data_IF_924676504879
#
_entry.id   IF_924676504879
#
_cell.length_a   1.000
_cell.length_b   1.000
_cell.length_c   1.000
_cell.angle_alpha   90.00
_cell.angle_beta   90.00
_cell.angle_gamma   90.00
#
_symmetry.space_group_name_H-M   'P 1'
#
loop_
_entity.id
_entity.type
_entity.pdbx_description
1 polymer ?
#
# COMPACT_ATOMS: atom_id res chain seq x y z
N UNK A 1 -56.39 -1.03 6.40
CA UNK A 1 -56.25 -0.98 4.79
C UNK A 1 -54.33 -1.16 5.18
N UNK A 2 -53.69 -2.28 4.77
CA UNK A 2 -52.29 -2.37 4.66
C UNK A 2 -51.54 -1.13 3.13
N UNK A 3 -50.84 0.01 3.82
CA UNK A 3 -50.16 0.47 3.04
C UNK A 3 -49.22 -0.61 2.53
N UNK A 4 -48.76 -0.59 1.05
CA UNK A 4 -48.12 -1.36 0.23
C UNK A 4 -46.49 -1.09 0.52
N UNK A 5 -46.16 -1.89 0.99
CA UNK A 5 -44.60 -1.87 1.53
C UNK A 5 -43.80 -1.45 0.64
N UNK A 6 -43.35 0.12 0.35
CA UNK A 6 -42.30 0.23 -0.09
C UNK A 6 -40.97 0.29 -0.42
N UNK A 7 -40.27 -0.79 -1.00
CA UNK A 7 -38.92 -1.14 -0.72
C UNK A 7 -37.75 -0.18 -1.47
N UNK A 8 -37.02 0.57 -1.00
CA UNK A 8 -35.98 0.76 -1.30
C UNK A 8 -34.80 1.62 -0.35
N UNK A 9 -33.61 2.51 -0.98
CA UNK A 9 -33.04 2.90 -0.43
C UNK A 9 -33.17 4.33 0.07
N UNK A 10 -32.56 4.61 1.48
CA UNK A 10 -32.95 5.54 2.35
C UNK A 10 -32.14 6.73 1.96
N UNK A 11 -32.39 8.20 1.26
CA UNK A 11 -31.32 8.94 1.02
C UNK A 11 -31.67 10.56 1.48
N UNK A 12 -31.12 11.06 1.65
CA UNK A 12 -31.22 12.74 2.19
C UNK A 12 -31.03 13.33 1.02
N UNK A 13 -31.67 14.19 0.31
CA UNK A 13 -31.54 14.98 -0.49
C UNK A 13 -30.90 16.02 0.02
N UNK A 14 -29.57 16.44 -0.96
CA UNK A 14 -28.47 17.40 -1.31
C UNK A 14 -28.72 19.20 -1.87
N UNK A 15 -29.46 18.52 -2.96
CA UNK A 15 -29.71 19.37 -4.17
C UNK A 15 -30.73 18.91 -4.65
N UNK A 16 -31.95 19.98 -5.79
CA UNK A 16 -32.48 19.90 -6.52
C UNK A 16 -32.35 20.42 -7.49
N UNK A 17 -32.12 19.98 -8.88
CA UNK A 17 -32.57 20.71 -9.74
C UNK A 17 -33.56 20.44 -10.62
N UNK A 18 -34.32 21.38 -10.80
CA UNK A 18 -35.73 21.23 -11.50
C UNK A 18 -35.88 21.53 -12.85
N UNK A 19 -34.98 21.82 -13.45
CA UNK A 19 -34.65 21.72 -14.89
C UNK A 19 -34.67 20.61 -15.49
N UNK A 20 -33.77 19.58 -15.11
CA UNK A 20 -33.64 18.66 -15.47
C UNK A 20 -33.84 17.25 -14.50
N UNK A 21 -34.63 17.51 -13.61
CA UNK A 21 -35.75 16.59 -12.81
C UNK A 21 -34.53 15.72 -11.73
N UNK A 22 -33.27 16.29 -11.53
CA UNK A 22 -32.54 15.62 -10.93
C UNK A 22 -32.13 15.84 -9.52
N UNK A 23 -31.89 14.95 -8.87
CA UNK A 23 -31.71 14.98 -7.04
C UNK A 23 -30.53 14.43 -7.02
N UNK A 24 -29.76 15.00 -6.27
CA UNK A 24 -28.64 14.93 -6.12
C UNK A 24 -28.39 15.01 -4.48
N UNK A 25 -28.21 13.48 -3.58
CA UNK A 25 -28.20 12.82 -2.45
C UNK A 25 -27.36 12.37 -1.91
N UNK A 26 -27.34 12.48 -0.33
CA UNK A 26 -26.36 11.09 0.20
C UNK A 26 -27.09 10.16 0.74
N UNK A 27 -26.72 8.71 0.82
CA UNK A 27 -26.21 7.79 1.48
C UNK A 27 -26.04 7.53 2.85
N UNK A 28 -27.31 6.76 3.64
CA UNK A 28 -26.29 6.37 5.11
C UNK A 28 -25.01 6.33 5.39
N UNK A 29 -24.49 5.84 4.09
CA UNK A 29 -23.05 5.49 4.53
C UNK A 29 -22.26 6.57 4.31
N UNK A 30 -22.33 7.78 3.45
CA UNK A 30 -21.69 8.99 3.11
C UNK A 30 -21.80 9.37 2.06
N UNK A 31 -22.05 7.88 1.44
CA UNK A 31 -21.88 7.95 -0.44
C UNK A 31 -22.99 9.22 -1.29
N UNK A 32 -22.08 10.08 -2.17
CA UNK A 32 -23.03 11.16 -2.97
C UNK A 32 -23.53 10.38 -3.76
N UNK A 33 -24.46 11.00 -4.57
CA UNK A 33 -25.06 10.40 -5.97
C UNK A 33 -26.03 11.44 -6.16
N UNK A 34 -26.52 10.99 -7.35
CA UNK A 34 -27.58 11.55 -8.11
C UNK A 34 -28.43 10.56 -8.70
N UNK A 35 -29.95 11.15 -9.01
CA UNK A 35 -31.06 10.53 -9.68
C UNK A 35 -31.50 11.02 -10.51
N UNK A 36 -31.69 10.93 -11.93
CA UNK A 36 -32.23 11.84 -12.77
C UNK A 36 -33.33 10.90 -13.30
N UNK A 37 -34.31 12.05 -14.13
CA UNK A 37 -35.71 11.78 -14.22
C UNK A 37 -36.71 10.97 -13.47
N UNK A 38 -36.38 11.86 -12.16
CA UNK A 38 -37.43 11.72 -11.07
C UNK A 38 -38.61 12.57 -11.35
N UNK A 39 -39.77 11.61 -11.24
CA UNK A 39 -41.06 12.08 -11.57
C UNK A 39 -41.86 12.72 -10.26
N UNK A 40 -41.78 14.05 -10.18
CA UNK A 40 -42.82 14.98 -9.14
C UNK A 40 -41.48 15.62 -8.50
N UNK A 41 -40.40 15.97 -8.80
CA UNK A 41 -39.64 16.92 -8.23
C UNK A 41 -39.37 18.00 -7.78
N UNK A 42 -40.49 18.44 -8.15
CA UNK A 42 -41.74 19.94 -7.81
C UNK A 42 -41.62 19.98 -6.50
N UNK A 43 -41.93 18.63 -5.40
CA UNK A 43 -42.33 18.62 -3.91
C UNK A 43 -41.06 18.64 -3.38
N UNK A 44 -39.86 17.83 -3.62
CA UNK A 44 -38.49 17.67 -3.05
C UNK A 44 -37.65 18.95 -2.49
N UNK A 45 -37.65 19.57 -1.59
CA UNK A 45 -36.48 20.12 -0.92
C UNK A 45 -35.19 19.68 -0.66
N UNK A 46 -34.13 20.47 -0.18
CA UNK A 46 -32.81 20.19 -0.08
C UNK A 46 -33.06 19.98 1.43
N UNK A 47 -32.51 18.64 2.10
CA UNK A 47 -32.47 18.21 3.57
C UNK A 47 -33.78 16.70 3.55
N UNK A 48 -35.19 17.02 2.27
CA UNK A 48 -35.83 15.90 2.63
C UNK A 48 -35.63 14.19 2.39
N UNK A 49 -35.77 13.31 3.37
CA UNK A 49 -35.59 12.12 3.51
C UNK A 49 -36.19 11.46 2.19
N UNK A 50 -35.84 10.55 1.46
CA UNK A 50 -36.73 9.87 0.67
C UNK A 50 -36.29 8.49 0.66
N UNK A 51 -37.14 7.38 0.07
CA UNK A 51 -37.09 6.33 0.01
C UNK A 51 -37.12 6.45 -1.84
N UNK A 52 -35.80 6.13 -1.96
CA UNK A 52 -36.39 5.75 -3.43
C UNK A 52 -36.06 3.92 -3.89
N UNK A 53 -37.02 3.33 -4.74
CA UNK A 53 -37.08 2.20 -5.15
C UNK A 53 -37.06 2.30 -6.72
N UNK A 54 -37.12 0.88 -7.55
CA UNK A 54 -37.08 0.68 -8.81
C UNK A 54 -38.12 1.83 -9.33
N UNK A 55 -39.56 1.52 -8.74
CA UNK A 55 -40.43 2.11 -9.70
C UNK A 55 -41.10 3.49 -9.04
N UNK A 56 -40.20 4.31 -8.38
CA UNK A 56 -40.40 5.50 -7.78
C UNK A 56 -39.72 5.96 -6.33
N UNK A 57 -40.14 6.99 -5.86
CA UNK A 57 -39.92 7.48 -4.33
C UNK A 57 -41.03 8.00 -3.16
N UNK A 58 -40.46 7.68 -2.09
CA UNK A 58 -41.47 8.53 -1.13
C UNK A 58 -41.05 8.74 -0.36
N UNK A 59 -41.19 10.03 1.04
CA UNK A 59 -40.82 10.79 1.76
C UNK A 59 -40.66 9.33 2.84
N UNK A 60 -39.72 9.86 3.47
CA UNK A 60 -39.39 8.98 4.89
C UNK A 60 -39.73 9.67 5.73
N UNK A 61 -39.61 8.99 7.02
CA UNK A 61 -39.95 9.65 8.22
C UNK A 61 -38.76 10.29 8.56
N UNK A 62 -38.65 11.17 9.01
CA UNK A 62 -37.43 11.86 9.66
C UNK A 62 -36.99 11.31 10.71
N UNK A 63 -37.20 10.38 11.29
CA UNK A 63 -36.60 9.22 12.57
C UNK A 63 -35.30 8.08 11.65
N UNK A 64 -35.81 7.79 10.71
CA UNK A 64 -35.03 6.85 10.16
C UNK A 64 -33.55 7.38 9.57
N UNK A 65 -33.17 8.64 9.51
CA UNK A 65 -32.29 8.96 8.99
C UNK A 65 -31.33 8.98 10.63
N UNK A 66 -30.37 7.73 11.21
CA UNK A 66 -29.24 8.01 12.26
C UNK A 66 -28.21 9.24 11.29
N UNK A 67 -28.10 10.00 12.43
CA UNK A 67 -27.24 10.99 12.22
C UNK A 67 -25.83 10.66 12.71
N UNK A 68 -25.10 9.38 11.93
CA UNK A 68 -23.68 8.94 12.34
C UNK A 68 -22.84 10.30 12.32
N UNK A 69 -22.29 10.00 13.24
CA UNK A 69 -21.47 11.26 13.60
C UNK A 69 -19.95 11.48 12.81
N UNK A 70 -19.78 12.10 12.05
CA UNK A 70 -18.52 12.15 11.33
C UNK A 70 -17.39 12.95 11.80
N UNK A 71 -16.34 12.25 11.26
CA UNK A 71 -15.00 12.41 11.66
C UNK A 71 -14.67 13.05 10.98
N UNK A 72 -13.71 14.65 11.57
CA UNK A 72 -13.10 15.44 10.74
C UNK A 72 -12.11 17.07 11.02
N UNK A 73 -10.86 16.95 10.70
CA UNK A 73 -9.80 17.77 11.02
C UNK A 73 -10.32 19.21 11.40
N UNK A 74 -10.24 19.73 12.53
CA UNK A 74 -10.54 21.38 12.50
C UNK A 74 -9.55 22.37 12.10
N UNK A 75 -9.57 22.78 10.97
CA UNK A 75 -8.86 23.60 10.37
C UNK A 75 -8.86 24.92 11.18
N UNK A 76 -9.70 25.43 11.44
CA UNK A 76 -9.88 27.11 12.16
C UNK A 76 -10.85 27.16 12.91
N UNK A 77 -10.77 27.85 14.56
CA UNK A 77 -12.66 28.24 14.97
C UNK A 77 -12.30 29.83 14.44
N UNK A 78 -13.29 29.55 14.22
CA UNK A 78 -14.23 31.43 13.57
C UNK A 78 -14.78 32.20 15.03
N UNK A 79 -15.00 33.36 14.83
CA UNK A 79 -15.18 34.51 15.94
C UNK A 79 -16.51 34.14 16.18
N UNK A 80 -17.31 33.82 16.14
CA UNK A 80 -18.57 33.46 16.27
C UNK A 80 -18.68 31.87 16.98
N UNK A 81 -17.51 30.98 17.32
CA UNK A 81 -17.60 29.77 18.03
C UNK A 81 -18.24 28.53 17.12
N UNK A 82 -18.36 28.79 15.58
CA UNK A 82 -18.52 27.72 14.69
C UNK A 82 -17.13 27.29 14.46
N UNK A 83 -16.91 26.53 13.60
CA UNK A 83 -15.34 25.40 12.91
C UNK A 83 -15.49 25.43 11.59
N UNK A 84 -14.67 25.39 10.82
CA UNK A 84 -13.95 25.18 9.88
C UNK A 84 -13.75 23.07 10.17
N UNK A 85 -14.45 22.25 9.62
CA UNK A 85 -13.66 20.79 9.59
C UNK A 85 -13.32 21.03 8.27
N UNK A 86 -12.08 20.01 8.21
CA UNK A 86 -11.71 19.09 6.86
C UNK A 86 -12.27 17.60 7.11
N UNK A 87 -13.43 17.09 6.40
CA UNK A 87 -14.22 16.04 6.35
C UNK A 87 -13.32 14.94 4.95
N UNK A 88 -12.08 15.16 4.77
CA UNK A 88 -11.44 14.56 3.80
C UNK A 88 -12.03 14.72 2.24
N UNK A 89 -13.36 14.79 2.28
CA UNK A 89 -13.73 15.32 1.09
C UNK A 89 -14.37 16.76 0.96
N UNK A 90 -14.06 17.86 1.77
CA UNK A 90 -14.34 19.05 1.42
C UNK A 90 -14.19 19.37 2.67
N UNK A 91 -14.64 21.11 3.13
CA UNK A 91 -14.21 22.10 4.49
C UNK A 91 -15.57 21.77 4.28
N UNK A 92 -16.04 21.58 5.35
CA UNK A 92 -17.56 22.10 5.83
C UNK A 92 -17.14 23.19 7.46
N UNK A 93 -18.33 23.91 7.19
CA UNK A 93 -18.25 25.05 8.61
C UNK A 93 -19.73 24.07 9.38
N UNK A 94 -19.11 24.24 10.55
CA UNK A 94 -19.61 23.02 11.92
C UNK A 94 -19.63 23.93 13.18
N UNK A 95 -21.23 23.53 13.37
CA UNK A 95 -21.54 25.29 14.57
C UNK A 95 -21.49 23.84 15.50
N UNK A 96 -20.50 24.84 16.73
CA UNK A 96 -20.08 24.24 17.85
C UNK A 96 -21.38 24.81 19.28
N UNK A 97 -22.73 24.13 19.04
CA UNK A 97 -23.69 24.24 19.69
C UNK A 97 -23.75 23.91 21.34
N UNK A 98 -22.49 23.30 21.31
CA UNK A 98 -22.42 22.10 22.83
C UNK A 98 -20.99 22.88 23.40
N UNK A 99 -20.12 24.12 22.54
CA UNK A 99 -19.37 24.77 23.41
C UNK A 99 -17.98 23.59 23.60
N UNK A 100 -17.78 22.85 22.80
CA UNK A 100 -16.61 21.92 23.10
C UNK A 100 -15.39 22.50 23.05
N UNK A 101 -14.49 22.52 23.80
CA UNK A 101 -13.34 23.20 23.92
C UNK A 101 -12.30 22.49 22.90
N UNK A 102 -12.37 23.47 21.49
CA UNK A 102 -11.48 23.07 20.02
C UNK A 102 -10.58 23.77 20.00
N UNK A 103 -9.90 23.26 19.14
CA UNK A 103 -8.52 24.02 19.03
C UNK A 103 -8.25 23.99 17.26
N UNK A 104 -7.74 24.50 16.57
CA UNK A 104 -6.93 23.72 15.16
C UNK A 104 -6.34 22.92 15.60
N UNK A 105 -6.05 21.73 14.48
CA UNK A 105 -5.22 20.39 14.68
C UNK A 105 -6.53 19.55 15.61
N UNK A 106 -7.12 19.54 16.08
CA UNK A 106 -8.02 18.46 16.69
C UNK A 106 -8.52 17.97 15.77
N UNK A 107 -9.08 16.78 16.15
CA UNK A 107 -10.25 15.66 15.36
C UNK A 107 -11.27 15.64 16.19
N UNK A 108 -12.57 16.06 15.14
CA UNK A 108 -14.29 16.01 16.25
C UNK A 108 -14.70 15.33 15.40
N UNK A 109 -15.84 14.45 16.49
CA UNK A 109 -17.49 14.01 15.90
C UNK A 109 -17.77 14.73 15.77
N UNK A 110 -18.65 15.04 14.65
CA UNK A 110 -19.80 16.00 14.30
C UNK A 110 -21.25 15.80 13.36
N UNK A 111 -21.96 16.20 13.50
CA UNK A 111 -23.48 16.23 12.58
C UNK A 111 -24.01 17.15 12.04
N UNK A 112 -25.06 16.65 11.15
CA UNK A 112 -25.44 18.12 11.06
C UNK A 112 -26.44 18.73 11.69
N UNK A 113 -27.31 17.87 12.56
CA UNK A 113 -27.99 18.19 13.78
C UNK A 113 -27.88 18.88 15.02
N UNK A 114 -26.57 18.96 15.24
CA UNK A 114 -25.98 18.91 17.11
C UNK A 114 -24.24 19.11 16.54
N UNK A 115 -24.25 19.85 15.55
CA UNK A 115 -22.39 20.15 15.32
C UNK A 115 -21.76 19.58 15.76
N UNK A 116 -20.88 20.15 16.81
CA UNK A 116 -19.60 19.68 17.46
C UNK A 116 -20.36 18.87 18.66
N UNK A 117 -19.54 17.25 18.41
CA UNK A 117 -20.02 16.64 19.16
C UNK A 117 -19.14 16.14 20.57
N UNK A 118 -17.95 15.81 20.04
CA UNK A 118 -16.87 15.81 21.23
C UNK A 118 -15.66 16.09 20.51
N UNK A 119 -14.57 16.04 20.66
CA UNK A 119 -13.29 16.28 20.49
C UNK A 119 -12.48 14.51 20.58
N UNK A 120 -12.65 13.68 19.68
CA UNK A 120 -11.88 12.35 19.05
C UNK A 120 -10.61 12.39 19.90
N UNK A 121 -9.64 13.17 18.79
CA UNK A 121 -7.98 12.90 19.02
C UNK A 121 -8.29 14.71 19.22
N UNK A 122 -6.43 15.01 19.97
CA UNK A 122 -6.33 16.32 20.20
C UNK A 122 -4.99 16.33 18.82
N UNK A 123 -4.75 15.25 18.22
CA UNK A 123 -3.85 15.15 17.13
C UNK A 123 -4.49 14.91 15.94
N UNK A 124 -4.26 15.29 14.86
CA UNK A 124 -4.39 15.45 13.78
C UNK A 124 -3.72 14.11 13.12
N UNK A 125 -5.25 13.57 12.38
CA UNK A 125 -4.49 12.35 11.22
C UNK A 125 -4.15 13.23 10.44
N UNK A 126 -2.95 13.72 10.16
CA UNK A 126 -3.08 15.22 9.19
C UNK A 126 -2.64 14.52 7.62
N UNK A 127 -4.08 14.98 6.55
CA UNK A 127 -3.93 15.42 5.28
C UNK A 127 -3.43 17.14 5.38
N UNK A 128 -2.58 16.45 4.59
CA UNK A 128 -1.53 18.11 3.69
C UNK A 128 -1.97 19.51 4.57
N UNK A 129 -0.81 19.85 4.94
CA UNK A 129 -0.43 21.38 4.32
C UNK A 129 0.97 21.77 5.14
N UNK A 130 2.20 21.53 4.23
CA UNK A 130 3.40 22.41 4.62
C UNK A 130 4.17 23.04 5.97
N UNK A 131 4.53 21.94 6.29
CA UNK A 131 5.72 22.67 7.57
C UNK A 131 6.67 21.19 7.16
N UNK A 132 7.97 21.52 7.37
CA UNK A 132 9.11 20.60 7.65
C UNK A 132 9.19 19.02 7.43
N UNK A 133 8.25 18.58 5.90
CA UNK A 133 7.59 17.41 5.67
C UNK A 133 8.23 16.23 5.74
N UNK A 134 10.05 16.17 5.74
CA UNK A 134 10.55 14.68 5.92
C UNK A 134 9.90 13.96 6.97
N UNK A 135 9.85 14.51 8.00
CA UNK A 135 9.47 14.02 9.48
C UNK A 135 8.34 13.22 9.40
N UNK A 136 7.23 13.46 8.53
CA UNK A 136 6.07 12.81 8.45
C UNK A 136 6.45 11.26 6.90
N UNK A 137 7.19 11.77 5.91
CA UNK A 137 7.94 10.55 5.06
C UNK A 137 8.71 9.73 6.20
N UNK A 138 9.27 9.81 6.74
CA UNK A 138 10.35 8.87 7.30
C UNK A 138 9.37 8.03 8.52
N UNK A 139 8.27 8.49 9.23
CA UNK A 139 7.26 8.04 10.15
C UNK A 139 6.61 6.85 9.11
N UNK A 140 6.31 7.34 7.74
CA UNK A 140 5.19 6.44 7.02
C UNK A 140 5.95 5.62 6.24
N UNK A 141 7.25 5.72 5.43
CA UNK A 141 7.78 4.97 4.93
C UNK A 141 8.91 4.43 5.01
N UNK A 142 10.23 5.04 5.48
CA UNK A 142 11.20 4.74 6.36
C UNK A 142 10.76 3.35 7.41
N UNK A 143 11.45 2.44 7.17
CA UNK A 143 11.34 1.21 7.75
C UNK A 143 12.58 1.52 8.20
N UNK A 144 12.90 0.76 10.03
CA UNK A 144 14.29 0.20 10.71
C UNK A 144 14.42 -0.91 10.41
N UNK A 145 15.63 -0.86 9.84
CA UNK A 145 16.18 -2.31 8.88
C UNK A 145 17.75 -2.70 9.38
N UNK A 146 17.97 -1.26 10.28
CA UNK A 146 19.33 -0.99 10.38
C UNK A 146 19.79 -1.80 11.47
N UNK A 147 19.21 -2.74 12.53
CA UNK A 147 19.99 -3.48 13.10
C UNK A 147 19.35 -4.55 13.48
N UNK A 148 17.66 -4.87 13.22
CA UNK A 148 17.07 -6.26 13.29
C UNK A 148 16.40 -7.02 11.82
N UNK A 149 16.81 -6.25 10.77
CA UNK A 149 16.49 -7.33 9.47
C UNK A 149 17.13 -8.33 9.18
N UNK A 150 16.82 -9.18 8.31
CA UNK A 150 17.25 -10.76 7.53
C UNK A 150 19.10 -10.02 7.24
N UNK A 151 19.80 -10.97 7.06
CA UNK A 151 21.07 -11.00 6.30
C UNK A 151 20.88 -12.06 5.04
N UNK A 152 21.61 -11.71 4.35
CA UNK A 152 22.03 -12.75 3.30
C UNK A 152 21.67 -14.65 4.12
N UNK A 153 22.15 -14.40 5.04
CA UNK A 153 22.24 -15.66 5.64
C UNK A 153 20.88 -16.27 6.00
N UNK A 154 19.75 -15.10 5.97
CA UNK A 154 18.71 -15.62 5.63
C UNK A 154 17.71 -15.97 4.33
N UNK A 155 18.36 -15.74 3.72
CA UNK A 155 17.79 -16.08 2.09
C UNK A 155 17.51 -17.02 1.92
N UNK A 156 18.33 -18.35 1.61
CA UNK A 156 18.83 -19.62 1.07
C UNK A 156 18.54 -19.56 -0.53
N UNK A 157 19.39 -20.37 -0.95
CA UNK A 157 19.28 -21.04 -2.15
C UNK A 157 19.58 -19.10 -2.93
N UNK A 158 19.40 -19.31 -4.53
CA UNK A 158 19.83 -18.77 -5.37
C UNK A 158 20.41 -17.95 -5.24
N UNK A 159 22.20 -18.44 -5.61
CA UNK A 159 23.46 -17.83 -5.96
C UNK A 159 23.78 -16.84 -6.83
N UNK A 160 23.28 -17.04 -8.05
CA UNK A 160 23.65 -16.09 -8.70
C UNK A 160 22.63 -14.76 -8.45
N UNK A 161 21.57 -14.78 -7.83
CA UNK A 161 20.65 -13.23 -7.38
C UNK A 161 21.33 -12.81 -6.07
N UNK A 162 21.99 -13.54 -5.45
CA UNK A 162 23.05 -13.34 -3.91
C UNK A 162 24.25 -12.49 -4.52
N UNK A 163 24.67 -13.09 -5.45
CA UNK A 163 26.05 -12.74 -5.90
C UNK A 163 25.25 -11.31 -6.74
N UNK A 164 24.43 -10.91 -7.23
CA UNK A 164 24.27 -10.03 -8.40
C UNK A 164 24.23 -8.63 -7.19
N UNK A 165 23.24 -9.18 -6.07
CA UNK A 165 23.19 -8.35 -4.72
C UNK A 165 24.31 -8.07 -3.84
N UNK A 166 25.32 -8.58 -4.00
CA UNK A 166 26.29 -8.56 -3.32
C UNK A 166 26.66 -7.21 -4.45
N UNK A 167 27.73 -7.86 -5.58
CA UNK A 167 27.58 -6.56 -6.76
C UNK A 167 27.06 -5.42 -6.55
N UNK A 168 26.25 -5.20 -6.37
CA UNK A 168 25.23 -4.19 -6.33
C UNK A 168 25.75 -2.82 -5.05
N UNK A 169 25.91 -4.18 -4.03
CA UNK A 169 26.20 -3.76 -2.58
C UNK A 169 27.52 -2.86 -2.64
N UNK A 170 28.56 -3.57 -3.06
CA UNK A 170 29.79 -3.27 -3.27
C UNK A 170 30.16 -2.30 -4.25
N UNK A 171 29.78 -2.66 -5.46
CA UNK A 171 30.24 -1.32 -6.41
C UNK A 171 29.36 0.08 -6.36
N UNK A 172 28.30 -0.13 -5.82
CA UNK A 172 27.12 1.10 -6.05
C UNK A 172 27.12 1.76 -4.69
N UNK A 173 27.11 1.12 -3.34
CA UNK A 173 27.01 1.61 -2.53
C UNK A 173 28.14 2.32 -1.49
N UNK A 174 29.06 0.78 -1.62
CA UNK A 174 30.60 0.64 -0.91
C UNK A 174 31.69 2.06 -1.96
N UNK A 175 31.26 1.90 -2.99
CA UNK A 175 33.04 1.96 -3.88
C UNK A 175 32.26 3.57 -4.57
N UNK A 176 31.33 4.05 -4.07
CA UNK A 176 30.52 5.24 -4.82
C UNK A 176 31.60 6.25 -5.08
N UNK A 177 32.66 7.05 -4.45
CA UNK A 177 33.59 7.84 -4.41
C UNK A 177 34.84 7.42 -5.24
N UNK A 178 35.01 6.11 -5.57
CA UNK A 178 35.79 5.62 -6.94
C UNK A 178 35.33 5.69 -8.29
N UNK A 179 33.81 5.46 -8.15
CA UNK A 179 33.06 5.19 -9.16
C UNK A 179 33.01 7.23 -9.90
N UNK A 180 32.69 8.05 -8.89
CA UNK A 180 32.40 9.17 -8.86
C UNK A 180 34.05 10.10 -9.54
N UNK A 181 34.97 9.17 -9.60
CA UNK A 181 36.48 9.61 -9.16
C UNK A 181 36.68 9.44 -10.83
N UNK A 182 36.34 8.08 -11.48
CA UNK A 182 36.46 7.37 -12.74
C UNK A 182 35.64 8.09 -13.64
N UNK A 183 34.53 9.08 -12.87
CA UNK A 183 33.84 9.78 -14.42
C UNK A 183 32.86 8.43 -14.22
N UNK A 184 32.67 7.36 -13.99
CA UNK A 184 31.52 6.41 -14.26
C UNK A 184 30.21 6.74 -13.75
N UNK A 185 29.40 6.74 -15.02
CA UNK A 185 27.90 6.93 -14.49
C UNK A 185 27.23 6.10 -13.64
N UNK A 186 26.53 6.35 -12.26
CA UNK A 186 26.03 5.34 -11.01
C UNK A 186 24.74 4.71 -12.04
N UNK A 187 24.92 3.40 -11.50
CA UNK A 187 23.19 2.38 -11.63
C UNK A 187 22.25 3.28 -10.28
N UNK A 188 21.23 3.85 -11.69
CA UNK A 188 20.41 4.85 -10.49
C UNK A 188 19.32 3.99 -10.46
N UNK A 189 18.70 2.72 -10.62
CA UNK A 189 17.51 1.98 -10.54
C UNK A 189 18.21 0.36 -10.99
N UNK A 190 17.80 -0.29 -10.16
CA UNK A 190 17.41 -1.50 -10.46
C UNK A 190 16.02 -2.35 -10.47
N UNK A 191 15.78 -3.83 -11.15
CA UNK A 191 14.64 -4.09 -11.77
C UNK A 191 14.51 -5.19 -10.91
N UNK A 192 13.94 -5.60 -9.89
CA UNK A 192 13.10 -6.94 -9.68
C UNK A 192 12.18 -8.05 -10.80
N UNK A 193 12.70 -8.44 -11.10
CA UNK A 193 11.50 -9.32 -12.03
C UNK A 193 11.38 -10.64 -11.55
N UNK A 194 10.06 -11.77 -11.64
CA UNK A 194 9.68 -12.99 -11.77
C UNK A 194 8.99 -13.35 -10.75
N UNK A 195 8.21 -14.19 -10.55
CA UNK A 195 6.79 -14.75 -10.29
C UNK A 195 6.88 -14.41 -8.88
N UNK A 196 5.96 -13.91 -8.14
CA UNK A 196 5.43 -13.63 -7.35
C UNK A 196 5.96 -14.87 -5.93
N UNK A 197 6.24 -14.15 -4.78
CA UNK A 197 6.58 -15.24 -3.78
C UNK A 197 7.86 -15.90 -3.71
N UNK A 198 8.78 -15.21 -4.74
CA UNK A 198 10.46 -16.01 -4.97
C UNK A 198 11.01 -14.78 -3.80
N UNK A 199 10.83 -13.93 -3.35
CA UNK A 199 11.82 -13.21 -2.22
C UNK A 199 12.36 -12.00 -2.54
N UNK A 200 12.09 -11.73 -3.94
CA UNK A 200 12.27 -9.98 -4.06
C UNK A 200 11.95 -8.67 -2.54
N UNK A 201 11.17 -8.58 -2.44
CA UNK A 201 10.70 -7.86 -1.37
C UNK A 201 11.97 -8.42 -0.56
N UNK A 202 12.51 -9.59 0.48
CA UNK A 202 13.25 -10.12 1.24
C UNK A 202 14.51 -9.59 0.76
N UNK A 203 15.12 -9.54 -0.25
CA UNK A 203 16.04 -9.56 -0.64
C UNK A 203 16.61 -8.00 -1.10
N UNK A 204 15.46 -7.21 -0.98
CA UNK A 204 15.86 -5.61 -0.76
C UNK A 204 16.21 -5.36 0.30
N UNK A 205 15.20 -6.12 1.68
CA UNK A 205 15.22 -5.65 3.02
C UNK A 205 16.96 -6.07 3.16
N UNK A 206 17.25 -7.15 3.06
CA UNK A 206 18.95 -7.77 3.23
C UNK A 206 19.90 -6.64 2.68
N UNK A 207 19.47 -6.59 1.24
CA UNK A 207 20.72 -5.24 0.83
C UNK A 207 20.16 -3.74 1.26
N UNK A 208 19.44 -3.65 2.06
CA UNK A 208 19.20 -2.26 2.77
C UNK A 208 20.57 -2.32 3.87
N UNK A 209 19.68 -3.59 4.80
CA UNK A 209 20.44 -3.87 5.97
C UNK A 209 22.27 -4.04 6.06
N UNK A 210 22.46 -4.64 5.13
CA UNK A 210 24.19 -5.14 4.63
C UNK A 210 24.38 -3.94 4.34
N UNK A 211 24.27 -2.96 3.60
CA UNK A 211 24.83 -1.63 3.04
C UNK A 211 24.80 -0.60 4.66
N UNK A 212 23.76 -0.48 5.41
CA UNK A 212 23.57 -0.14 6.21
C UNK A 212 22.99 1.48 6.03
N UNK A 213 22.14 1.00 4.78
CA UNK A 213 20.74 2.04 3.72
C UNK A 213 19.83 2.67 4.47
N UNK A 214 19.57 3.64 4.78
CA UNK A 214 17.90 3.82 5.30
C UNK A 214 16.62 3.29 4.03
N UNK A 215 16.03 2.45 4.62
CA UNK A 215 14.82 1.89 3.51
C UNK A 215 13.82 2.33 3.24
N UNK A 216 13.29 3.20 2.37
CA UNK A 216 11.90 3.64 2.29
C UNK A 216 10.99 2.47 1.22
N UNK A 217 9.94 1.76 1.96
CA UNK A 217 9.18 1.11 1.45
C UNK A 217 8.16 1.89 0.76
N UNK A 218 7.82 1.45 -0.44
CA UNK A 218 6.61 2.23 -1.28
C UNK A 218 5.82 1.09 -1.76
N UNK A 219 5.12 0.78 -1.43
CA UNK A 219 3.61 -0.65 -1.46
C UNK A 219 2.97 0.38 -3.02
N UNK A 220 2.79 -0.16 -4.16
CA UNK A 220 2.37 0.30 -5.27
C UNK A 220 0.73 0.41 -4.94
N UNK A 221 -0.38 -0.72 -4.64
CA UNK A 221 -1.58 -0.39 -4.09
C UNK A 221 -1.34 0.66 -3.31
N UNK A 222 -0.73 0.31 -1.92
CA UNK A 222 -0.87 1.57 -0.85
C UNK A 222 -0.34 2.94 -1.69
N UNK A 223 0.03 3.34 -2.65
CA UNK A 223 0.57 4.31 -3.11
C UNK A 223 -0.73 5.06 -3.74
N UNK A 224 -0.89 4.33 -4.54
CA UNK A 224 -2.57 4.74 -5.67
C UNK A 224 -3.69 5.30 -4.79
N UNK A 225 -4.25 4.55 -3.23
CA UNK A 225 -4.96 4.85 -2.63
C UNK A 225 -5.05 5.90 -1.78
N UNK A 226 -3.88 6.47 -1.30
CA UNK A 226 -3.59 7.46 -0.37
C UNK A 226 -3.96 8.92 -1.94
N UNK A 227 -3.94 8.61 -3.04
CA UNK A 227 -3.17 9.33 -3.83
C UNK A 227 -4.50 10.25 -4.68
N UNK A 228 -5.27 10.96 -4.06
CA UNK A 228 -6.45 11.36 -4.91
C UNK A 228 -6.38 12.92 -4.33
N UNK A 229 -5.33 13.19 -4.00
CA UNK A 229 -4.93 14.92 -2.89
C UNK A 229 -3.51 15.36 -3.67
N UNK A 230 -2.07 14.47 -2.72
CA UNK A 230 -0.97 15.57 -2.86
C UNK A 230 -0.36 14.26 -3.30
N UNK A 231 -0.12 14.62 -4.72
CA UNK A 231 0.14 13.29 -5.87
C UNK A 231 2.15 13.25 -5.15
N UNK A 232 2.82 13.59 -6.17
CA UNK A 232 3.66 13.83 -6.78
C UNK A 232 4.52 14.47 -5.66
N UNK A 233 3.76 15.45 -4.52
CA UNK A 233 4.47 16.22 -3.72
C UNK A 233 5.26 15.11 -2.75
N UNK A 234 4.68 13.85 -2.26
CA UNK A 234 4.57 12.62 -1.67
C UNK A 234 5.79 12.01 -2.32
N UNK A 235 6.11 11.22 -3.37
CA UNK A 235 7.09 10.72 -4.12
C UNK A 235 8.73 11.95 -4.38
N UNK A 236 8.42 12.79 -4.48
CA UNK A 236 9.19 14.34 -4.11
C UNK A 236 9.92 14.08 -2.80
N UNK A 237 8.97 14.47 -1.85
CA UNK A 237 9.59 14.18 -0.15
C UNK A 237 10.08 12.83 0.25
N UNK A 238 9.99 11.62 -0.89
CA UNK A 238 10.44 10.57 -0.29
C UNK A 238 12.02 10.69 -0.69
N UNK A 239 11.55 10.66 -2.14
CA UNK A 239 13.23 11.29 -3.53
C UNK A 239 14.14 12.29 -1.87
N UNK A 240 13.64 13.16 -1.66
CA UNK A 240 14.43 14.32 -0.73
C UNK A 240 14.84 14.12 0.59
N UNK A 241 13.49 13.17 1.07
CA UNK A 241 14.35 12.44 2.82
C UNK A 241 15.76 11.43 2.10
N UNK A 242 15.22 10.55 1.11
CA UNK A 242 16.33 9.63 1.20
C UNK A 242 17.29 10.11 0.88
N UNK A 243 17.33 11.29 -0.09
CA UNK A 243 19.19 12.07 -0.26
C UNK A 243 19.39 13.13 0.99
N UNK A 244 18.82 13.13 2.02
CA UNK A 244 18.70 14.00 3.33
C UNK A 244 18.90 12.97 3.86
N UNK A 245 18.95 11.71 4.13
CA UNK A 245 19.88 10.10 5.20
C UNK A 245 21.11 10.83 5.55
N UNK A 246 21.19 10.58 6.98
CA UNK A 246 21.77 10.53 8.01
C UNK A 246 23.36 9.57 7.94
N UNK A 247 22.65 8.13 7.09
CA UNK A 247 23.29 7.59 6.90
C UNK A 247 24.51 7.58 5.49
N UNK A 248 24.27 8.33 4.55
CA UNK A 248 24.74 9.12 3.54
C UNK A 248 24.15 7.86 2.39
N UNK A 249 23.28 6.60 2.91
CA UNK A 249 23.19 5.36 1.93
C UNK A 249 21.52 5.67 1.84
N UNK A 250 20.68 5.59 0.82
CA UNK A 250 19.09 4.98 1.14
C UNK A 250 19.07 4.18 0.58
N UNK A 251 17.89 3.21 0.39
CA UNK A 251 17.30 2.66 -0.75
C UNK A 251 16.20 3.15 -0.73
N UNK A 252 15.48 3.35 -2.36
CA UNK A 252 13.99 3.79 -2.25
C UNK A 252 13.72 2.47 -3.00
N UNK A 253 12.50 1.06 -2.15
CA UNK A 253 11.64 0.28 -2.74
C UNK A 253 10.57 0.27 -3.03
N UNK A 254 10.11 0.18 -4.13
CA UNK A 254 9.14 0.17 -4.38
C UNK A 254 8.47 -1.44 -4.95
N UNK A 255 7.78 -1.66 -4.30
CA UNK A 255 7.21 -3.20 -4.30
C UNK A 255 5.68 -3.14 -5.04
N UNK A 256 5.10 -4.14 -5.83
CA UNK A 256 4.52 -4.01 -6.95
C UNK A 256 4.63 -2.83 -7.99
N UNK A 257 5.04 -2.52 -8.81
CA UNK A 257 5.64 -1.48 -9.65
C UNK A 257 4.43 -1.15 -10.45
N UNK A 258 3.92 -2.68 -10.85
CA UNK A 258 3.18 -3.05 -12.30
C UNK A 258 2.12 -2.30 -11.88
N UNK A 259 1.46 -2.45 -10.49
CA UNK A 259 0.12 -1.59 -10.17
C UNK A 259 0.19 -0.18 -10.37
N UNK A 260 0.87 0.47 -10.74
CA UNK A 260 0.91 2.15 -10.83
C UNK A 260 1.99 2.47 -12.07
N UNK A 261 2.29 1.60 -12.72
CA UNK A 261 2.91 1.69 -14.25
C UNK A 261 3.01 0.43 -15.03
N UNK A 262 1.40 0.16 -15.36
CA UNK A 262 0.87 -0.42 -16.43
C UNK A 262 0.97 0.38 -17.71
N UNK A 263 1.61 -0.50 -18.77
CA UNK A 263 1.40 0.38 -19.84
C UNK A 263 0.45 0.74 -20.39
N UNK A 264 0.27 2.16 -21.53
CA UNK A 264 -0.53 3.26 -21.69
C UNK A 264 -1.86 2.50 -22.29
N UNK A 265 -2.41 1.63 -21.84
CA UNK A 265 -3.45 1.13 -22.37
C UNK A 265 -4.68 2.21 -22.50
N UNK A 266 -5.80 2.53 -23.07
CA UNK A 266 -6.66 3.62 -23.09
C UNK A 266 -7.49 4.06 -22.27
N UNK A 267 -7.70 2.76 -21.39
CA UNK A 267 -8.06 2.47 -20.02
C UNK A 267 -7.82 2.83 -18.78
N UNK A 268 -5.98 3.03 -18.84
CA UNK A 268 -5.22 3.38 -17.40
C UNK A 268 -5.51 5.04 -17.20
N UNK A 269 -5.73 4.88 -16.03
CA UNK A 269 -5.94 5.44 -14.62
C UNK A 269 -5.26 7.42 -14.65
N UNK A 270 -5.51 8.22 -15.14
CA UNK A 270 -4.92 9.78 -15.52
C UNK A 270 -4.06 9.81 -14.40
N UNK A 271 -4.29 8.98 -13.02
CA UNK A 271 -3.35 9.54 -11.41
C UNK A 271 -2.15 8.60 -12.14
N UNK A 272 -2.19 7.16 -12.51
CA UNK A 272 -1.54 6.54 -12.40
C UNK A 272 0.03 6.80 -13.66
N UNK A 273 -0.54 7.43 -14.85
CA UNK A 273 0.33 7.85 -15.98
C UNK A 273 0.72 9.39 -15.55
N UNK A 274 0.23 10.18 -14.63
CA UNK A 274 1.00 11.17 -14.09
C UNK A 274 2.08 11.01 -12.69
N UNK A 275 1.73 9.98 -12.05
CA UNK A 275 2.65 9.13 -11.06
C UNK A 275 3.80 8.76 -11.85
N UNK A 276 3.66 7.82 -13.10
CA UNK A 276 4.88 7.17 -13.64
C UNK A 276 5.45 8.51 -14.27
N UNK A 277 5.16 9.55 -14.86
CA UNK A 277 5.72 10.88 -15.82
C UNK A 277 6.72 11.63 -13.81
N UNK A 278 6.33 11.39 -12.84
CA UNK A 278 6.60 11.84 -12.11
C UNK A 278 7.83 11.20 -11.18
N UNK A 279 7.74 9.63 -11.61
CA UNK A 279 9.04 8.60 -11.22
C UNK A 279 9.96 9.00 -12.34
N UNK A 280 9.59 9.24 -13.92
CA UNK A 280 10.75 8.95 -14.16
C UNK A 280 11.41 10.30 -14.15
N UNK A 281 10.63 11.91 -13.90
CA UNK A 281 11.28 12.98 -13.77
C UNK A 281 12.50 13.02 -12.17
N UNK A 282 11.98 12.40 -11.40
CA UNK A 282 12.93 11.98 -10.44
C UNK A 282 14.21 11.00 -10.66
N UNK A 283 13.59 10.07 -11.20
CA UNK A 283 14.65 9.17 -11.64
C UNK A 283 15.74 9.92 -12.35
N UNK A 284 15.29 10.72 -13.50
CA UNK A 284 16.33 11.35 -14.25
C UNK A 284 17.00 12.51 -13.60
N UNK A 285 16.50 13.68 -12.97
CA UNK A 285 17.21 14.63 -12.24
C UNK A 285 17.41 14.67 -11.23
N UNK A 286 17.43 13.81 -10.27
CA UNK A 286 17.94 13.73 -8.61
C UNK A 286 19.67 13.47 -9.16
N UNK A 287 20.48 14.40 -8.52
CA UNK A 287 22.02 14.70 -8.98
C UNK A 287 22.35 14.29 -7.44
N UNK A 288 22.70 13.04 -7.82
CA UNK A 288 23.79 11.37 -6.74
C UNK A 288 25.04 12.34 -6.81
N UNK A 289 25.58 13.19 -6.54
CA UNK A 289 26.91 13.54 -5.95
C UNK A 289 27.00 13.71 -5.35
N UNK A 290 27.58 12.82 -4.34
CA UNK A 290 28.36 12.74 -3.27
C UNK A 290 27.53 11.70 -2.55
N UNK A 291 25.89 11.13 -3.01
CA UNK A 291 25.20 10.48 -2.41
C UNK A 291 24.68 8.99 -3.06
N UNK A 292 24.96 7.78 -1.75
CA UNK A 292 24.52 6.90 -2.64
C UNK A 292 23.39 6.44 -2.26
N UNK A 293 22.09 7.11 -2.98
CA UNK A 293 21.17 6.56 -3.33
C UNK A 293 20.48 5.70 -4.02
N UNK A 294 19.80 4.45 -4.31
CA UNK A 294 19.26 3.44 -5.56
C UNK A 294 18.11 3.40 -4.92
N UNK A 295 17.62 3.17 -6.56
CA UNK A 295 15.78 3.08 -6.32
C UNK A 295 16.00 1.46 -6.41
N UNK A 296 15.40 0.81 -6.22
CA UNK A 296 14.78 -0.80 -6.32
C UNK A 296 13.11 -0.87 -6.79
N UNK A 297 13.14 -1.50 -7.84
CA UNK A 297 11.91 -1.95 -7.86
C UNK A 297 11.38 -3.12 -8.55
N UNK A 298 10.37 -4.22 -7.66
CA UNK A 298 9.92 -5.13 -7.57
C UNK A 298 8.41 -5.24 -8.80
N UNK A 299 8.54 -6.04 -9.60
CA UNK A 299 7.30 -6.54 -10.20
C UNK A 299 7.19 -8.22 -10.68
N UNK A 300 5.81 -8.03 -10.79
CA UNK A 300 5.50 -9.75 -10.97
C UNK A 300 5.57 -9.93 -12.12
N UNK A 301 5.22 -8.61 -13.11
CA UNK A 301 4.54 -8.68 -14.37
C UNK A 301 5.22 -7.47 -15.21
N UNK A 302 7.08 -7.90 -15.69
CA UNK A 302 7.61 -6.99 -16.67
C UNK A 302 7.13 -6.84 -17.99
N UNK A 303 6.19 -8.12 -18.28
CA UNK A 303 5.69 -7.74 -20.17
C UNK A 303 5.10 -6.74 -19.36
N UNK A 304 3.88 -6.33 -18.42
CA UNK A 304 3.03 -4.95 -18.52
C UNK A 304 3.34 -3.62 -18.13
N UNK A 305 4.52 -3.65 -17.74
CA UNK A 305 5.64 -2.73 -16.80
C UNK A 305 5.67 -1.43 -18.51
N UNK A 306 5.42 0.05 -18.27
CA UNK A 306 5.75 0.75 -19.05
C UNK A 306 7.34 1.15 -19.53
N UNK A 307 7.68 0.77 -20.66
CA UNK A 307 9.10 0.62 -21.68
C UNK A 307 9.84 1.80 -21.40
N UNK A 308 9.06 3.34 -21.01
CA UNK A 308 9.86 4.23 -20.10
C UNK A 308 10.60 3.78 -19.09
N UNK A 309 10.29 2.88 -18.33
CA UNK A 309 11.22 3.14 -17.12
C UNK A 309 12.57 1.74 -17.20
N UNK A 310 12.78 0.93 -18.09
CA UNK A 310 13.58 0.16 -18.32
C UNK A 310 14.34 0.46 -19.42
N UNK A 311 14.44 2.02 -19.58
CA UNK A 311 15.22 2.64 -20.30
C UNK A 311 16.75 2.99 -19.92
N UNK A 312 17.67 2.90 -20.86
CA UNK A 312 18.98 3.41 -19.98
C UNK A 312 19.03 4.69 -19.59
N UNK A 313 19.54 4.96 -17.78
CA UNK A 313 19.81 6.01 -17.07
C UNK A 313 18.55 5.81 -16.09
N UNK A 314 18.02 5.23 -15.84
CA UNK A 314 16.85 4.95 -15.08
C UNK A 314 16.63 3.06 -14.26
N UNK A 315 15.97 2.49 -14.27
CA UNK A 315 16.02 0.78 -14.33
C UNK A 315 16.88 0.24 -15.11
N UNK A 316 18.28 0.40 -14.94
CA UNK A 316 19.32 -0.26 -15.80
C UNK A 316 19.97 -1.61 -15.82
N UNK A 317 19.77 -2.30 -14.45
CA UNK A 317 20.16 -3.14 -14.03
C UNK A 317 19.08 -3.90 -13.70
N UNK A 318 18.94 -5.14 -14.38
CA UNK A 318 17.60 -6.08 -13.75
C UNK A 318 18.53 -7.36 -13.11
N UNK A 319 17.44 -7.60 -11.88
CA UNK A 319 18.08 -9.12 -10.84
C UNK A 319 16.34 -10.24 -11.24
N UNK A 320 16.78 -10.86 -12.20
CA UNK A 320 15.40 -12.28 -12.42
C UNK A 320 15.62 -12.94 -11.41
N UNK A 321 14.44 -13.07 -10.68
CA UNK A 321 13.61 -13.94 -9.75
C UNK A 321 12.85 -15.36 -10.47
N UNK A 322 13.62 -17.00 -10.83
CA UNK A 322 13.21 -17.32 -11.48
C UNK A 322 12.35 -18.51 -10.13
N UNK A 323 11.66 -19.44 -10.27
CA UNK A 323 11.45 -20.41 -9.84
C UNK A 323 12.65 -21.20 -9.26
N UNK A 324 12.40 -21.82 -7.65
CA UNK A 324 13.74 -22.01 -7.21
C UNK A 324 14.07 -23.35 -7.70
N UNK A 325 15.29 -23.87 -8.21
CA UNK A 325 16.13 -25.01 -8.42
C UNK A 325 15.92 -26.13 -7.21
N UNK A 326 16.24 -27.57 -7.56
CA UNK A 326 16.19 -28.12 -6.39
C UNK A 326 16.78 -28.01 -5.24
N UNK A 327 18.27 -27.27 -5.68
CA UNK A 327 19.25 -27.11 -4.51
C UNK A 327 18.76 -25.35 -3.63
N UNK A 328 18.05 -24.80 -4.54
CA UNK A 328 17.66 -23.88 -3.77
C UNK A 328 16.84 -24.16 -3.26
N UNK A 329 15.67 -25.11 -3.39
CA UNK A 329 14.27 -25.27 -2.81
C UNK A 329 14.92 -26.11 -1.25
N UNK A 330 16.22 -27.00 -1.08
CA UNK A 330 16.96 -27.59 0.02
C UNK A 330 16.65 -26.18 0.92
N UNK A 331 17.77 -25.30 0.82
CA UNK A 331 18.48 -24.60 1.40
C UNK A 331 17.45 -23.53 1.75
N UNK A 332 15.67 -22.91 1.19
CA UNK A 332 15.06 -22.54 1.18
C UNK A 332 14.67 -22.79 2.40
N UNK A 333 14.12 -24.75 2.34
CA UNK A 333 13.43 -25.00 3.31
C UNK A 333 14.77 -24.88 4.55
N UNK A 334 15.83 -25.39 4.94
CA UNK A 334 17.03 -25.62 5.39
C UNK A 334 16.83 -24.23 6.57
N UNK A 335 17.27 -23.13 5.50
CA UNK A 335 17.05 -21.70 5.99
C UNK A 335 15.72 -21.45 7.01
N UNK A 336 14.77 -21.62 6.44
CA UNK A 336 13.62 -21.38 7.05
C UNK A 336 12.97 -21.90 8.11
N UNK A 337 13.52 -23.05 8.50
CA UNK A 337 13.09 -23.92 9.97
C UNK A 337 14.51 -24.04 10.72
N UNK A 338 15.63 -22.96 10.30
CA UNK A 338 16.21 -22.60 11.25
C UNK A 338 16.09 -22.31 12.77
N UNK A 339 15.06 -21.59 12.98
CA UNK A 339 14.43 -20.92 14.25
C UNK A 339 13.62 -21.63 14.79
N UNK A 340 13.18 -22.69 14.17
CA UNK A 340 11.94 -23.53 14.81
C UNK A 340 12.57 -24.62 15.74
N UNK A 341 11.61 -24.87 16.58
CA UNK A 341 12.05 -26.64 17.26
C UNK A 341 11.29 -27.63 16.79
N UNK A 342 12.38 -28.26 16.11
CA UNK A 342 12.44 -29.55 15.08
C UNK A 342 12.83 -30.58 15.31
N UNK A 343 12.35 -31.77 14.97
CA UNK A 343 13.32 -33.03 15.46
C UNK A 343 14.14 -32.82 14.38
N UNK A 344 15.84 -33.78 14.98
CA UNK A 344 16.94 -33.57 14.39
C UNK A 344 16.99 -34.05 12.90
N UNK A 345 16.14 -34.68 12.80
CA UNK A 345 16.38 -35.06 11.39
C UNK A 345 15.04 -34.46 10.56
N UNK A 346 15.06 -34.07 9.56
CA UNK A 346 14.21 -33.55 8.78
C UNK A 346 14.46 -34.38 7.61
N UNK A 347 13.11 -34.68 6.72
CA UNK A 347 13.33 -34.99 5.30
C UNK A 347 13.21 -33.76 4.25
N UNK A 348 13.96 -32.92 4.61
CA UNK A 348 14.06 -31.89 3.47
C UNK A 348 14.22 -32.14 1.78
N UNK A 349 14.77 -32.93 2.23
CA UNK A 349 15.64 -33.35 0.38
C UNK A 349 14.58 -34.01 -0.49
N UNK A 350 13.68 -34.98 0.25
CA UNK A 350 12.39 -35.46 0.07
C UNK A 350 11.42 -34.39 -0.46
N UNK A 351 11.07 -33.77 0.57
CA UNK A 351 10.15 -32.44 0.42
C UNK A 351 10.83 -31.34 -1.14
N UNK A 352 12.26 -31.03 -1.08
CA UNK A 352 12.61 -30.36 -1.89
C UNK A 352 12.29 -31.23 -3.33
N UNK A 353 12.61 -32.45 -3.86
CA UNK A 353 12.29 -33.13 -4.83
C UNK A 353 10.65 -32.87 -5.24
N UNK A 354 9.73 -32.89 -4.01
CA UNK A 354 8.35 -32.86 -4.44
C UNK A 354 7.43 -31.85 -4.66
N UNK A 355 8.23 -30.60 -4.60
CA UNK A 355 7.92 -29.47 -4.25
C UNK A 355 8.28 -29.07 -5.75
N UNK A 356 8.16 -29.85 -6.92
CA UNK A 356 8.38 -28.75 -8.22
C UNK A 356 7.89 -28.25 -8.41
N UNK A 357 8.28 -26.41 -9.01
CA UNK A 357 7.52 -25.58 -9.46
C UNK A 357 6.81 -24.71 -8.32
N UNK A 358 7.27 -25.12 -7.09
CA UNK A 358 6.73 -23.97 -6.10
C UNK A 358 7.60 -22.91 -5.41
N UNK A 359 7.26 -21.82 -5.37
CA UNK A 359 7.92 -20.47 -5.15
C UNK A 359 8.96 -20.81 -3.28
N UNK A 360 9.52 -19.76 -3.64
CA UNK A 360 10.02 -19.85 -2.07
C UNK A 360 9.09 -19.53 -0.92
N UNK A 361 8.16 -18.61 -1.32
CA UNK A 361 6.81 -18.59 0.10
C UNK A 361 6.01 -19.98 0.13
N UNK A 362 5.30 -20.38 -0.75
CA UNK A 362 5.27 -21.79 -0.85
C UNK A 362 5.54 -22.64 0.35
N UNK A 363 6.97 -22.66 -0.10
CA UNK A 363 8.31 -23.52 0.89
C UNK A 363 8.48 -23.19 2.04
N UNK A 364 8.26 -21.97 2.38
CA UNK A 364 8.35 -21.49 3.65
C UNK A 364 7.03 -21.86 4.16
N UNK A 365 6.37 -21.53 3.84
CA UNK A 365 4.85 -22.36 3.91
C UNK A 365 4.48 -23.85 4.82
N UNK A 366 5.41 -24.27 3.86
CA UNK A 366 5.40 -25.85 4.71
C UNK A 366 5.67 -25.64 6.05
N UNK A 367 6.58 -25.24 6.73
CA UNK A 367 6.46 -25.12 7.70
C UNK A 367 5.75 -24.39 8.80
N UNK A 368 4.81 -23.03 8.22
CA UNK A 368 3.99 -22.95 9.12
C UNK A 368 2.69 -23.80 9.39
N UNK A 369 2.53 -24.55 8.19
CA UNK A 369 1.33 -25.78 8.15
C UNK A 369 1.77 -26.52 9.59
N UNK A 370 3.35 -27.24 9.20
CA UNK A 370 3.74 -28.19 10.10
C UNK A 370 3.52 -27.59 11.55
N UNK A 371 4.10 -26.43 11.74
CA UNK A 371 3.93 -25.99 13.00
C UNK A 371 2.64 -25.99 13.87
N UNK A 372 1.57 -25.74 12.79
CA UNK A 372 0.19 -25.68 13.28
C UNK A 372 -0.27 -26.83 13.55
N UNK A 373 0.26 -27.95 12.63
CA UNK A 373 -0.33 -29.51 13.09
C UNK A 373 0.51 -29.96 14.08
N UNK A 374 1.76 -29.64 14.49
CA UNK A 374 2.64 -29.85 15.99
C UNK A 374 1.83 -28.96 17.22
N UNK A 375 1.19 -28.17 16.85
CA UNK A 375 0.69 -26.88 18.24
C UNK A 375 -0.81 -28.04 18.17
N UNK A 376 -1.41 -27.98 17.13
CA UNK A 376 -2.83 -28.71 17.22
C UNK A 376 -2.59 -29.95 17.99
N UNK A 377 -1.69 -30.79 18.39
CA UNK A 377 -1.37 -32.12 18.81
C UNK A 377 -0.81 -31.71 20.04
N UNK A 378 -0.96 -30.75 20.33
CA UNK A 378 -0.38 -30.12 21.88
C UNK A 378 1.15 -30.35 21.93
N UNK A 379 2.05 -30.49 20.89
CA UNK A 379 3.15 -30.65 20.96
C UNK A 379 4.00 -29.47 20.94
N UNK A 380 5.77 -29.50 21.26
CA UNK A 380 6.38 -28.40 21.87
C UNK A 380 6.98 -28.42 20.45
N UNK A 381 7.36 -29.42 19.43
CA UNK A 381 8.58 -29.79 18.62
C UNK A 381 7.72 -30.28 16.85
N UNK A 382 8.47 -29.70 15.88
CA UNK A 382 8.25 -30.28 14.64
C UNK A 382 8.66 -31.46 14.39
N UNK A 383 7.68 -32.31 14.00
CA UNK A 383 8.28 -33.91 13.54
C UNK A 383 8.17 -34.21 11.89
N UNK A 384 9.45 -35.19 11.39
CA UNK A 384 9.07 -35.42 10.05
C UNK A 384 7.29 -35.23 9.63
N UNK A 385 6.63 -36.23 10.11
CA UNK A 385 5.32 -36.61 10.21
C UNK A 385 4.36 -35.11 9.81
N UNK A 386 4.51 -34.11 10.00
CA UNK A 386 4.00 -32.70 10.47
C UNK A 386 4.39 -32.09 8.60
N UNK A 387 5.45 -32.44 7.99
CA UNK A 387 6.27 -31.55 7.24
C UNK A 387 5.40 -32.03 6.06
N UNK A 388 5.57 -33.65 6.23
CA UNK A 388 4.55 -34.74 5.29
C UNK A 388 2.97 -34.27 5.07
N UNK A 389 2.51 -34.26 6.08
CA UNK A 389 1.19 -33.76 6.23
C UNK A 389 1.10 -32.47 5.62
N UNK A 390 1.88 -31.21 6.28
CA UNK A 390 1.85 -29.80 5.69
C UNK A 390 2.22 -29.77 4.29
N UNK A 391 2.93 -30.70 3.17
CA UNK A 391 2.98 -30.53 1.82
C UNK A 391 2.07 -31.10 1.21
N UNK A 392 0.94 -32.26 1.84
CA UNK A 392 -0.01 -32.72 1.38
C UNK A 392 -0.93 -31.20 1.63
N UNK A 393 -1.39 -30.92 2.27
CA UNK A 393 -2.15 -29.93 2.69
C UNK A 393 -2.36 -28.34 1.78
N UNK A 394 -0.83 -28.19 1.28
CA UNK A 394 -0.53 -27.18 0.63
C UNK A 394 -0.74 -27.48 -0.90
N UNK A 395 -0.68 -28.64 -0.98
CA UNK A 395 -0.57 -29.47 -2.71
C UNK A 395 -1.86 -29.80 -3.18
N UNK A 396 -2.68 -29.37 -2.34
CA UNK A 396 -4.62 -29.75 -2.67
C UNK A 396 -5.33 -28.55 -2.59
N UNK A 397 -4.10 -27.36 -2.40
CA UNK A 397 -4.61 -25.97 -2.37
C UNK A 397 -4.96 -25.86 -4.14
N UNK A 398 -5.99 -25.43 -4.34
CA UNK A 398 -6.16 -24.79 -5.53
C UNK A 398 -5.41 -23.81 -6.28
N UNK A 399 -4.04 -23.94 -6.78
CA UNK A 399 -3.53 -23.12 -7.92
C UNK A 399 -3.80 -22.25 -8.59
N UNK A 400 -3.65 -20.75 -8.53
CA UNK A 400 -3.87 -20.10 -9.34
C UNK A 400 -2.85 -20.68 -10.73
N UNK A 401 -3.50 -21.58 -11.69
CA UNK A 401 -2.89 -21.52 -12.94
C UNK A 401 -2.93 -19.88 -13.77
N UNK A 402 -2.25 -19.09 -13.59
CA UNK A 402 -2.16 -18.10 -15.00
C UNK A 402 -1.70 -18.63 -16.35
N UNK A 403 -2.74 -19.07 -17.17
CA UNK A 403 -2.40 -19.53 -18.47
C UNK A 403 -1.56 -18.32 -19.07
N UNK A 404 -0.10 -18.98 -19.48
CA UNK A 404 0.07 -17.80 -20.07
C UNK A 404 -0.15 -17.29 -21.56
#
# INVERSE_FOLDING_TARGET
MSNPMFIGQLFKTLRVDHEDQTVHFQTQGGQIGRVSNLNGTDKIEPGDLLIVGQNGWEFAPSDLWHDSGQIGAVRRVMDDGSIIVDSGVGFQRVKNTRKVIVKPGNMVEYNDAQGVLEVVSERPIKSGIIGDDTENVESEYLRDNATEGPTFEDFGGYPDVVARAKELIETQLERREQLDKIGARPVKGVLFTGQPGTGKTHLARIIARESKADFYLISGPSIISKWLGDTEGTLRRIFEAATKSESGRAIIFFDEIDSIAEKRTGDSHEASKRLVAQLLTLMDGFDNKGKSVIVIAATNRVDTLDPALTRPGRFDWEIEFGLPSLADRYEILKVAGAHLKTAPVMPLEDIARLTHGWSAAELTFIWTEAALVAAGDSRSEIAPEDVAQALERIALRPREVTLV
#
